data_IF_602056669636
#
_entry.id   IF_602056669636
#
_cell.length_a   1.000
_cell.length_b   1.000
_cell.length_c   1.000
_cell.angle_alpha   90.00
_cell.angle_beta   90.00
_cell.angle_gamma   90.00
#
_symmetry.space_group_name_H-M   'P 1'
#
loop_
_entity.id
_entity.type
_entity.pdbx_description
1 polymer ?
#
# COMPACT_ATOMS: atom_id res chain seq x y z
N UNK A 1 2.34 0.69 0.83
CA UNK A 1 1.75 0.64 -0.57
C UNK A 1 1.61 -0.32 -0.66
N UNK A 2 0.48 -1.47 -1.01
CA UNK A 2 0.32 -2.55 -1.35
C UNK A 2 0.96 -2.68 -2.37
N UNK A 3 2.24 -3.08 -2.62
CA UNK A 3 3.03 -3.96 -4.30
C UNK A 3 3.97 -4.07 -3.38
N UNK A 4 5.29 -5.00 -4.21
CA UNK A 4 6.44 -5.92 -4.04
C UNK A 4 7.10 -5.61 -4.81
N UNK A 5 8.91 -5.70 -4.18
CA UNK A 5 9.92 -5.46 -5.41
C UNK A 5 10.50 -6.98 -5.56
N UNK A 6 10.51 -7.08 -7.14
CA UNK A 6 10.76 -8.43 -7.54
C UNK A 6 12.49 -7.71 -8.07
N UNK A 7 13.68 -9.07 -7.84
CA UNK A 7 14.46 -8.74 -8.20
C UNK A 7 14.73 -9.59 -9.38
N UNK A 8 15.03 -8.92 -10.62
CA UNK A 8 15.57 -10.12 -11.79
C UNK A 8 16.90 -9.41 -12.07
N UNK A 9 17.60 -10.30 -12.28
CA UNK A 9 19.19 -10.00 -13.45
C UNK A 9 19.69 -8.98 -12.42
N UNK A 10 19.47 -8.77 -11.04
CA UNK A 10 20.32 -7.75 -10.22
C UNK A 10 19.38 -6.88 -10.56
N UNK A 11 18.21 -6.56 -11.36
CA UNK A 11 17.31 -5.26 -11.46
C UNK A 11 15.95 -5.02 -10.28
N UNK A 12 16.32 -4.36 -9.80
CA UNK A 12 14.59 -4.39 -9.35
C UNK A 12 13.38 -3.89 -9.68
N UNK A 13 12.29 -4.51 -9.64
CA UNK A 13 11.14 -4.14 -10.26
C UNK A 13 9.85 -3.98 -9.73
N UNK A 14 9.01 -2.98 -9.69
CA UNK A 14 7.86 -3.11 -8.95
C UNK A 14 7.36 -4.45 -9.54
N UNK A 15 6.12 -5.35 -8.49
CA UNK A 15 5.53 -6.54 -8.69
C UNK A 15 3.98 -5.94 -7.98
N UNK A 16 3.18 -6.40 -8.87
CA UNK A 16 1.95 -6.18 -7.76
C UNK A 16 1.85 -6.86 -6.18
N UNK A 17 1.19 -6.49 -5.79
CA UNK A 17 0.28 -7.17 -4.50
C UNK A 17 0.25 -8.12 -5.02
N UNK A 18 0.33 -9.02 -3.35
CA UNK A 18 -0.54 -10.22 -3.10
C UNK A 18 -2.33 -9.89 -3.12
N UNK A 19 -2.64 -8.91 -2.64
CA UNK A 19 -3.58 -8.43 -2.41
C UNK A 19 -4.18 -7.70 -3.27
N UNK A 20 -4.82 -8.38 -4.76
CA UNK A 20 -5.03 -7.82 -5.89
C UNK A 20 -6.47 -6.96 -5.80
N UNK A 21 -7.07 -6.75 -4.63
CA UNK A 21 -8.25 -5.85 -4.25
C UNK A 21 -7.56 -4.22 -4.05
N UNK A 22 -6.81 -4.76 -3.34
CA UNK A 22 -5.94 -3.39 -2.98
C UNK A 22 -4.45 -3.06 -3.14
N UNK A 23 -4.21 -3.63 -4.79
CA UNK A 23 -2.71 -3.22 -5.59
C UNK A 23 -2.76 -1.75 -6.07
N UNK A 24 -1.75 -1.34 -5.34
CA UNK A 24 -1.25 0.21 -5.40
C UNK A 24 0.00 0.25 -6.44
N UNK A 25 0.17 -1.36 -7.28
CA UNK A 25 1.45 -1.01 -8.25
C UNK A 25 1.13 -0.26 -9.06
N UNK A 26 0.14 0.40 -9.93
CA UNK A 26 0.45 0.86 -10.77
C UNK A 26 0.72 2.98 -10.62
N UNK A 27 0.64 3.21 -9.66
CA UNK A 27 0.90 4.45 -9.12
C UNK A 27 2.42 4.73 -8.88
N UNK A 28 3.47 3.43 -8.67
CA UNK A 28 4.77 3.53 -8.51
C UNK A 28 5.12 3.59 -9.97
N UNK A 29 4.64 3.10 -11.11
CA UNK A 29 4.83 3.00 -12.55
C UNK A 29 6.13 4.02 -13.14
N UNK A 30 6.15 5.05 -12.42
CA UNK A 30 7.33 6.26 -13.16
C UNK A 30 8.81 6.31 -11.86
N UNK A 31 8.88 5.37 -11.21
CA UNK A 31 10.20 5.01 -10.37
C UNK A 31 11.25 4.46 -10.99
N UNK A 32 12.39 5.02 -11.07
CA UNK A 32 13.64 4.41 -11.24
C UNK A 32 13.57 2.94 -10.82
N UNK A 33 14.71 2.30 -11.53
CA UNK A 33 14.86 1.13 -11.02
C UNK A 33 15.71 1.67 -9.63
N UNK A 34 16.58 2.27 -9.84
CA UNK A 34 17.68 2.40 -8.40
C UNK A 34 17.28 2.99 -7.36
N UNK A 35 15.80 3.24 -7.42
CA UNK A 35 15.27 3.75 -6.29
C UNK A 35 14.32 2.71 -5.96
N UNK A 36 13.62 2.03 -6.65
CA UNK A 36 13.07 0.73 -6.35
C UNK A 36 14.11 -0.31 -5.70
N UNK A 37 15.03 -0.51 -5.74
CA UNK A 37 16.37 -1.20 -5.04
C UNK A 37 16.45 -1.13 -3.91
N UNK A 38 15.69 0.35 -3.16
CA UNK A 38 15.99 0.91 -1.63
C UNK A 38 14.47 0.81 -1.03
N UNK A 39 13.58 0.68 -1.79
CA UNK A 39 11.76 0.52 -1.35
C UNK A 39 12.11 -1.08 -0.56
N UNK A 40 11.10 -0.92 0.66
CA UNK A 40 10.41 -1.83 1.07
C UNK A 40 8.96 -1.14 1.48
N UNK A 41 8.22 -2.47 0.72
CA UNK A 41 6.86 -2.69 0.85
C UNK A 41 5.98 -4.02 1.64
N UNK A 42 6.04 -3.89 3.64
CA UNK A 42 5.46 -4.31 4.24
C UNK A 42 4.18 -5.17 4.08
N UNK A 43 3.46 -4.61 3.25
CA UNK A 43 1.76 -5.18 3.08
C UNK A 43 1.95 -5.53 2.06
N UNK A 44 3.21 -5.62 1.06
CA UNK A 44 2.86 -6.11 -0.30
C UNK A 44 2.53 -7.88 -0.03
N UNK A 45 2.83 -8.84 0.98
CA UNK A 45 2.44 -10.23 0.72
C UNK A 45 1.42 -10.26 1.89
N UNK A 46 0.97 -9.01 2.04
CA UNK A 46 0.00 -9.36 2.89
C UNK A 46 -1.96 -9.14 2.33
N UNK A 47 -2.91 -9.82 2.74
CA UNK A 47 -4.39 -9.43 2.47
C UNK A 47 -5.00 -8.38 3.40
N UNK A 48 -5.65 -7.58 3.33
CA UNK A 48 -6.05 -6.32 3.82
C UNK A 48 -7.00 -6.80 4.86
N UNK A 49 -7.79 -7.72 4.83
CA UNK A 49 -8.76 -8.53 5.68
C UNK A 49 -7.76 -9.68 6.43
N UNK A 50 -6.42 -9.64 6.97
CA UNK A 50 -5.87 -10.67 7.51
C UNK A 50 -4.72 -9.20 8.80
N UNK A 51 -4.27 -7.78 7.65
CA UNK A 51 -3.67 -7.01 8.80
C UNK A 51 -4.66 -6.34 9.65
N UNK A 52 -5.94 -6.19 9.52
CA UNK A 52 -6.62 -5.88 10.70
C UNK A 52 -6.74 -6.44 12.09
N UNK A 53 -7.26 -8.09 11.64
CA UNK A 53 -7.33 -8.40 13.09
C UNK A 53 -5.48 -8.68 13.75
N UNK A 54 -4.51 -8.67 12.75
CA UNK A 54 -2.98 -8.93 13.55
C UNK A 54 -2.87 -7.56 14.12
N UNK A 55 -3.16 -6.36 13.48
CA UNK A 55 -2.40 -5.20 14.57
C UNK A 55 -4.04 -5.38 15.51
N UNK A 56 -4.62 -5.44 15.82
CA UNK A 56 -5.46 -5.45 17.28
C UNK A 56 -5.18 -6.60 17.80
N UNK A 57 -4.71 -7.24 17.34
CA UNK A 57 -4.06 -8.70 18.37
C UNK A 57 -2.98 -8.12 19.11
N UNK A 58 -2.05 -7.50 17.97
CA UNK A 58 -0.64 -7.05 18.60
C UNK A 58 -0.96 -5.72 19.64
N UNK A 59 -1.58 -4.52 19.40
CA UNK A 59 -1.90 -3.66 19.56
C UNK A 59 -3.54 -3.22 20.02
N UNK A 60 -3.86 -3.56 21.18
CA UNK A 60 -5.30 -4.19 21.51
C UNK A 60 -5.95 -2.33 21.97
N UNK A 61 -4.89 -1.57 22.06
CA UNK A 61 -5.49 0.34 22.18
C UNK A 61 -5.89 0.78 20.79
N UNK A 62 -5.50 -0.10 19.86
CA UNK A 62 -6.06 0.51 18.37
C UNK A 62 -7.16 0.36 18.39
N UNK A 63 -8.48 -0.21 18.98
CA UNK A 63 -9.90 -0.31 19.25
C UNK A 63 -10.08 -1.27 18.51
N UNK A 64 -11.40 -0.94 17.16
CA UNK A 64 -12.39 -1.75 16.87
C UNK A 64 -11.99 -1.94 15.27
N UNK A 65 -12.30 -2.57 14.51
CA UNK A 65 -12.19 -2.61 13.13
C UNK A 65 -12.65 -1.43 12.25
N UNK A 66 -14.06 -0.79 12.25
CA UNK A 66 -14.73 -0.26 12.50
C UNK A 66 -14.06 1.49 12.77
N UNK A 67 -13.33 1.55 13.52
CA UNK A 67 -12.72 3.15 13.86
C UNK A 67 -11.57 3.25 12.87
N UNK A 68 -11.02 2.53 11.79
CA UNK A 68 -10.27 3.07 10.80
C UNK A 68 -11.19 2.64 9.03
N UNK A 69 -11.31 4.09 9.04
CA UNK A 69 -11.85 4.70 7.61
C UNK A 69 -10.40 4.61 6.56
N UNK A 70 -10.45 4.18 5.42
CA UNK A 70 -9.03 4.35 4.16
C UNK A 70 -9.18 5.38 4.04
N UNK A 71 -8.31 6.45 3.91
CA UNK A 71 -8.51 7.83 2.46
C UNK A 71 -8.63 7.09 1.08
N UNK A 72 -9.78 6.97 0.32
CA UNK A 72 -10.07 7.23 -0.78
C UNK A 72 -9.91 8.51 -1.94
N UNK A 73 -9.51 9.92 -1.15
CA UNK A 73 -9.51 10.93 -2.59
C UNK A 73 -7.48 11.09 -2.06
N UNK A 74 -7.47 12.20 -3.39
CA UNK A 74 -6.65 13.22 -3.36
C UNK A 74 -6.15 13.78 -1.66
N UNK A 75 -4.79 13.06 -1.88
CA UNK A 75 -3.88 13.42 -0.47
C UNK A 75 -3.77 15.36 -0.53
N UNK A 76 -3.73 16.42 0.09
CA UNK A 76 -3.09 17.54 0.19
C UNK A 76 -3.53 18.32 -0.91
N UNK A 77 -4.90 18.45 -1.13
CA UNK A 77 -5.59 19.18 -2.21
C UNK A 77 -6.40 19.98 -1.01
N UNK A 78 -6.59 21.63 -0.83
CA UNK A 78 -7.23 22.37 -0.17
C UNK A 78 -8.61 22.23 -0.78
N UNK A 79 -8.88 21.94 -2.12
CA UNK A 79 -10.68 21.84 -2.79
C UNK A 79 -10.98 20.10 -3.15
N UNK A 80 -12.02 20.00 -3.01
CA UNK A 80 -12.49 18.84 -3.68
C UNK A 80 -12.76 18.99 -5.04
N UNK A 81 -12.11 18.16 -6.25
CA UNK A 81 -12.26 17.69 -7.59
C UNK A 81 -14.04 17.69 -7.73
N UNK A 82 -14.56 17.53 -6.80
CA UNK A 82 -16.36 17.53 -7.27
C UNK A 82 -17.01 18.39 -7.51
N UNK A 83 -16.59 19.56 -6.47
CA UNK A 83 -17.24 20.99 -6.97
C UNK A 83 -16.72 21.80 -8.32
N UNK A 84 -16.18 21.39 -9.60
CA UNK A 84 -16.59 22.27 -10.72
C UNK A 84 -18.22 23.04 -11.53
#
# INVERSE_FOLDING_TARGET
HYARVKEIDKVSYIQEALDKTKDQSYFLYALEHEVIAKLVFPLGDLLKKDIKPLALNAMPFLGTLETYKESQEICFVEKSYIDT
#
